data_IF_130048972401
#
_entry.id   IF_130048972401
#
_cell.length_a   1.000
_cell.length_b   1.000
_cell.length_c   1.000
_cell.angle_alpha   90.00
_cell.angle_beta   90.00
_cell.angle_gamma   90.00
#
_symmetry.space_group_name_H-M   'P 1'
#
loop_
_entity.id
_entity.type
_entity.pdbx_description
1 polymer ?
#
# COMPACT_ATOMS: atom_id res chain seq x y z
N UNK A 1 2.19 0.39 -21.04
CA UNK A 1 2.65 0.48 -20.16
C UNK A 1 3.98 1.38 -20.89
N UNK A 2 4.71 2.13 -19.72
CA UNK A 2 5.57 3.31 -19.86
C UNK A 2 5.73 3.36 -18.30
N UNK A 3 7.46 3.07 -18.40
CA UNK A 3 8.67 3.30 -17.12
C UNK A 3 8.50 4.29 -16.89
N UNK A 4 8.19 5.68 -17.55
CA UNK A 4 7.89 7.23 -16.64
C UNK A 4 7.23 7.58 -16.13
N UNK A 5 7.84 8.47 -15.46
CA UNK A 5 7.59 9.02 -14.06
C UNK A 5 6.17 10.29 -14.70
N UNK A 6 5.43 10.26 -14.64
CA UNK A 6 4.12 11.32 -14.89
C UNK A 6 3.50 12.45 -13.86
N UNK A 7 3.21 13.29 -13.83
CA UNK A 7 2.51 14.18 -13.18
C UNK A 7 1.02 13.88 -13.72
N UNK A 8 0.38 13.46 -12.22
CA UNK A 8 -1.29 12.82 -12.97
C UNK A 8 -1.78 14.15 -11.86
N UNK A 9 -1.85 14.73 -11.10
CA UNK A 9 -2.38 15.66 -10.17
C UNK A 9 -1.61 16.66 -9.32
N UNK A 10 -2.15 17.89 -9.64
CA UNK A 10 -0.83 18.54 -8.78
C UNK A 10 -2.22 19.52 -8.40
N UNK A 11 -2.26 19.72 -6.74
CA UNK A 11 -3.24 20.24 -6.11
C UNK A 11 -2.48 21.59 -4.99
N UNK A 12 -2.65 22.65 -5.08
CA UNK A 12 -2.37 23.88 -4.40
C UNK A 12 -3.00 24.06 -2.50
N UNK A 13 -2.98 24.72 -2.07
CA UNK A 13 -2.44 24.63 -0.71
C UNK A 13 -4.26 24.52 -0.03
N UNK A 14 -4.80 24.88 -1.05
CA UNK A 14 -6.58 24.53 -0.65
C UNK A 14 -7.28 23.33 -1.47
N UNK A 15 -6.05 22.60 -1.51
CA UNK A 15 -6.73 20.72 -2.52
C UNK A 15 -7.47 21.47 -3.79
N UNK A 16 -7.04 22.52 -4.15
CA UNK A 16 -7.77 22.58 -5.80
C UNK A 16 -6.66 22.14 -6.59
N UNK A 17 -7.34 21.37 -7.91
CA UNK A 17 -6.46 20.95 -8.32
C UNK A 17 -6.03 22.11 -9.26
N UNK A 18 -5.09 21.96 -9.91
CA UNK A 18 -4.30 22.82 -10.60
C UNK A 18 -3.55 22.39 -11.71
N UNK A 19 -3.37 21.25 -11.62
CA UNK A 19 -3.25 19.99 -13.19
C UNK A 19 -3.82 18.31 -12.71
N UNK A 20 -4.40 17.75 -14.09
CA UNK A 20 -4.83 16.63 -13.78
C UNK A 20 -6.22 16.29 -12.75
N UNK A 21 -6.50 15.49 -12.25
CA UNK A 21 -7.36 15.04 -11.43
C UNK A 21 -7.26 13.72 -10.47
N UNK A 22 -7.47 13.33 -9.50
CA UNK A 22 -8.00 12.47 -8.53
C UNK A 22 -8.24 11.23 -9.24
N UNK A 23 -9.22 11.18 -10.09
CA UNK A 23 -9.82 10.28 -10.82
C UNK A 23 -8.59 9.89 -11.88
N UNK A 24 -7.64 10.68 -12.36
CA UNK A 24 -6.79 10.30 -12.94
C UNK A 24 -5.27 9.05 -12.25
N UNK A 25 -5.79 9.81 -11.03
CA UNK A 25 -4.40 9.06 -10.05
C UNK A 25 -4.98 7.85 -9.46
N UNK A 26 -6.42 7.74 -9.33
CA UNK A 26 -7.09 6.46 -8.87
C UNK A 26 -7.00 5.60 -9.95
N UNK A 27 -7.35 6.05 -11.18
CA UNK A 27 -7.44 4.90 -12.55
C UNK A 27 -6.24 4.23 -12.47
N UNK A 28 -4.73 5.22 -12.29
CA UNK A 28 -3.44 4.83 -12.49
C UNK A 28 -3.15 3.22 -11.08
N UNK A 29 -3.32 3.89 -10.21
CA UNK A 29 -3.71 2.92 -8.62
C UNK A 29 -4.10 1.75 -9.00
N UNK A 30 -5.36 1.60 -9.62
CA UNK A 30 -5.98 0.83 -9.72
C UNK A 30 -5.55 -0.23 -10.66
N UNK A 31 -5.00 0.02 -11.70
CA UNK A 31 -3.98 -0.40 -12.34
C UNK A 31 -3.03 -1.25 -11.75
N UNK A 32 -2.61 -0.80 -11.01
CA UNK A 32 -1.20 -1.26 -9.68
C UNK A 32 0.04 -0.37 -10.44
N UNK A 33 -0.14 0.98 -10.90
CA UNK A 33 0.55 2.21 -11.00
C UNK A 33 1.62 2.10 -9.65
N UNK A 34 3.06 2.32 -9.54
CA UNK A 34 3.81 2.62 -8.66
C UNK A 34 3.16 4.60 -8.15
N UNK A 35 3.20 4.93 -7.02
CA UNK A 35 2.89 5.94 -6.67
C UNK A 35 4.05 6.72 -5.67
N UNK A 36 4.20 8.16 -6.09
CA UNK A 36 4.72 8.53 -5.12
C UNK A 36 4.00 10.02 -5.18
N UNK A 37 4.44 11.29 -3.75
CA UNK A 37 3.71 12.52 -4.08
C UNK A 37 5.01 13.03 -3.61
N UNK A 38 5.05 14.18 -3.87
CA UNK A 38 6.36 15.80 -3.37
C UNK A 38 5.00 16.50 -2.84
N UNK A 39 5.32 17.07 -1.71
CA UNK A 39 4.49 18.10 -0.85
C UNK A 39 6.22 18.92 -0.32
N UNK A 40 5.72 20.43 0.28
CA UNK A 40 6.23 21.45 0.25
C UNK A 40 5.55 21.85 2.21
N UNK A 41 6.35 22.39 2.66
CA UNK A 41 5.86 22.80 3.97
C UNK A 41 6.52 23.98 4.07
N UNK A 42 6.46 24.80 5.36
CA UNK A 42 6.54 26.19 5.52
C UNK A 42 8.91 25.64 5.63
N UNK A 43 9.32 24.68 6.03
CA UNK A 43 10.33 24.67 6.17
C UNK A 43 11.06 23.55 5.61
N UNK A 44 10.80 22.58 5.34
CA UNK A 44 11.13 21.74 4.39
C UNK A 44 10.37 21.02 2.80
N UNK A 45 11.02 20.90 1.97
CA UNK A 45 10.09 20.00 0.57
C UNK A 45 10.05 18.57 0.80
N UNK A 46 9.20 17.46 0.17
CA UNK A 46 10.24 16.11 0.05
C UNK A 46 9.17 15.39 -0.67
N UNK A 47 9.63 14.41 -0.91
CA UNK A 47 8.85 13.66 -1.92
C UNK A 47 8.76 11.86 -1.09
N UNK A 48 7.29 11.69 -1.09
CA UNK A 48 7.54 10.37 -0.12
C UNK A 48 7.11 9.07 -1.46
N UNK A 49 7.75 7.76 -1.06
CA UNK A 49 7.40 6.61 -1.96
C UNK A 49 7.34 5.43 -1.37
N UNK A 50 5.69 5.46 -1.39
CA UNK A 50 4.92 4.24 -1.20
C UNK A 50 5.02 3.16 -1.31
N UNK A 51 5.41 1.88 -0.20
CA UNK A 51 5.63 0.74 0.16
C UNK A 51 4.25 -0.19 -0.64
N UNK A 52 3.16 0.33 -0.48
CA UNK A 52 1.93 0.25 -0.38
C UNK A 52 1.14 1.00 -0.91
N UNK A 53 0.09 0.90 -2.17
CA UNK A 53 -0.89 1.51 -2.78
C UNK A 53 -2.24 1.30 -2.56
N UNK A 54 -3.12 2.06 -2.39
CA UNK A 54 -4.63 1.58 -2.25
C UNK A 54 -5.48 2.42 -3.29
N UNK A 55 -6.41 1.38 -4.05
CA UNK A 55 -7.36 2.19 -4.85
C UNK A 55 -8.92 1.36 -4.33
N UNK A 56 -9.93 2.67 -4.05
CA UNK A 56 -11.20 1.93 -3.66
C UNK A 56 -12.01 2.14 -4.74
N UNK A 57 -13.30 1.56 -4.61
CA UNK A 57 -14.47 1.73 -5.53
C UNK A 57 -14.75 3.18 -6.27
N UNK A 58 -14.69 4.15 -5.52
CA UNK A 58 -14.67 5.82 -6.02
C UNK A 58 -14.03 6.26 -6.97
N UNK A 59 -14.19 6.94 -7.68
CA UNK A 59 -13.50 7.51 -8.93
C UNK A 59 -12.10 8.42 -8.64
N UNK A 60 -12.35 8.81 -7.24
CA UNK A 60 -11.24 10.14 -6.79
C UNK A 60 -10.69 9.26 -5.36
N UNK A 61 -11.12 7.46 -5.13
CA UNK A 61 -10.48 7.28 -4.06
C UNK A 61 -9.26 6.63 -4.01
N UNK A 62 -7.89 7.04 -3.69
CA UNK A 62 -6.58 6.47 -3.54
C UNK A 62 -6.04 6.54 -2.35
N UNK A 63 -5.05 6.06 -2.07
CA UNK A 63 -3.96 6.29 -1.04
C UNK A 63 -2.53 6.04 -1.54
N UNK A 64 -1.90 6.41 -1.01
CA UNK A 64 -0.19 6.15 -0.68
C UNK A 64 0.19 5.99 0.75
N UNK A 65 0.56 4.68 1.27
CA UNK A 65 1.00 3.87 2.61
C UNK A 65 2.55 3.51 2.58
N UNK A 66 3.15 4.43 3.76
CA UNK A 66 4.02 4.20 3.87
C UNK A 66 4.37 3.61 5.27
N UNK A 67 5.39 2.55 5.41
CA UNK A 67 5.60 2.25 6.82
C UNK A 67 7.40 1.76 7.03
N UNK A 68 7.56 1.89 6.04
CA UNK A 68 9.46 1.98 6.23
C UNK A 68 10.20 3.50 6.60
N UNK A 69 9.23 3.91 7.26
CA UNK A 69 9.94 5.75 7.90
C UNK A 69 10.12 5.49 9.23
N UNK A 70 11.28 6.15 9.19
CA UNK A 70 12.14 6.71 10.53
C UNK A 70 12.46 8.34 10.77
N UNK A 71 12.64 9.06 11.64
CA UNK A 71 13.29 10.09 12.02
C UNK A 71 13.94 10.34 13.37
N UNK A 72 14.95 11.29 13.40
CA UNK A 72 15.82 11.10 14.32
C UNK A 72 15.37 12.68 15.24
N UNK A 73 14.22 13.34 14.66
CA UNK A 73 13.36 14.38 15.44
C UNK A 73 11.71 13.86 15.96
N UNK A 74 11.43 13.97 16.85
CA UNK A 74 10.08 14.29 17.47
C UNK A 74 10.10 15.50 18.09
N UNK A 75 8.87 16.24 17.92
CA UNK A 75 8.25 17.48 17.61
C UNK A 75 9.45 18.81 17.81
N UNK A 76 10.09 18.48 16.68
CA UNK A 76 11.34 19.72 16.65
C UNK A 76 12.44 19.30 17.72
N UNK A 77 12.48 18.32 18.42
CA UNK A 77 13.82 17.81 18.98
C UNK A 77 14.25 16.70 18.49
N UNK A 78 15.51 16.63 18.71
CA UNK A 78 16.27 15.39 18.65
C UNK A 78 15.60 14.36 19.21
N UNK A 79 15.81 12.84 19.07
CA UNK A 79 15.08 11.69 19.84
C UNK A 79 15.65 10.99 19.54
N UNK A 80 16.24 10.23 20.69
CA UNK A 80 17.48 9.06 21.09
C UNK A 80 16.67 7.82 20.24
N UNK A 81 15.19 7.69 20.60
CA UNK A 81 14.84 6.27 20.65
C UNK A 81 14.45 6.17 19.30
N UNK A 82 14.71 5.05 18.79
CA UNK A 82 14.40 4.55 17.39
C UNK A 82 13.10 4.61 17.21
N UNK A 83 12.18 4.95 16.08
CA UNK A 83 10.53 4.75 16.28
C UNK A 83 10.26 4.24 14.41
N UNK A 84 9.28 3.86 14.12
CA UNK A 84 8.75 3.56 12.80
C UNK A 84 7.49 4.70 12.58
N UNK A 85 7.31 5.47 11.50
CA UNK A 85 5.99 6.21 11.64
C UNK A 85 5.34 5.25 10.19
N UNK A 86 3.75 5.17 10.75
CA UNK A 86 3.12 4.62 9.66
C UNK A 86 1.90 5.41 9.02
N UNK A 87 2.05 5.87 7.67
CA UNK A 87 1.60 6.67 7.10
C UNK A 87 0.67 6.69 5.88
N UNK A 88 -0.73 7.24 6.27
CA UNK A 88 -1.48 7.29 5.06
C UNK A 88 -1.31 8.63 4.13
N UNK A 89 -0.93 8.89 2.82
CA UNK A 89 -1.54 9.97 2.25
C UNK A 89 -2.59 9.64 0.80
N UNK A 90 -3.46 10.64 1.18
CA UNK A 90 -4.40 10.87 -0.06
C UNK A 90 -5.08 12.20 -0.31
N UNK A 91 -5.41 12.82 -1.43
CA UNK A 91 -6.26 13.52 -2.29
C UNK A 91 -6.54 14.54 -1.11
N UNK A 92 -7.60 13.82 -0.01
CA UNK A 92 -8.04 14.94 1.10
C UNK A 92 -7.39 15.60 2.06
N UNK A 93 -5.84 15.70 1.68
CA UNK A 93 -5.06 16.46 2.26
C UNK A 93 -4.70 16.18 4.00
N UNK A 94 -6.07 15.03 3.99
CA UNK A 94 -5.33 14.64 5.83
C UNK A 94 -4.18 13.70 5.88
N UNK A 95 -3.07 13.82 6.93
CA UNK A 95 -1.93 13.51 7.33
C UNK A 95 -2.54 12.15 8.24
N UNK A 96 -2.66 10.97 7.73
CA UNK A 96 -2.67 10.00 9.10
C UNK A 96 -1.94 9.05 9.54
N UNK A 97 -1.20 9.21 10.52
CA UNK A 97 0.36 8.90 11.12
C UNK A 97 0.13 8.32 12.34
N UNK A 98 0.72 7.52 12.63
CA UNK A 98 1.38 6.32 13.62
C UNK A 98 2.63 6.34 13.77
N UNK A 99 3.23 7.07 14.76
CA UNK A 99 4.23 6.32 15.43
C UNK A 99 4.49 5.44 15.92
N UNK A 100 5.02 4.47 15.94
CA UNK A 100 5.49 3.19 16.85
C UNK A 100 7.17 2.93 17.04
N UNK A 101 6.90 3.23 18.14
CA UNK A 101 8.36 2.80 18.97
C UNK A 101 8.63 1.17 19.46
N UNK A 102 9.40 1.34 20.30
CA UNK A 102 10.06 -0.11 20.35
C UNK A 102 9.19 -0.39 21.48
N UNK A 103 8.53 -2.09 21.38
CA UNK A 103 7.66 -2.33 22.13
C UNK A 103 6.47 -1.62 22.16
N UNK A 104 5.52 -1.62 23.22
CA UNK A 104 3.80 -1.49 23.66
C UNK A 104 3.88 -0.09 23.36
N UNK A 105 4.55 0.82 22.73
CA UNK A 105 4.13 1.98 22.54
C UNK A 105 4.20 2.80 21.15
N UNK A 106 2.40 3.51 20.99
CA UNK A 106 2.57 3.53 19.89
C UNK A 106 1.82 5.09 20.14
N UNK A 107 2.37 5.65 19.51
CA UNK A 107 1.17 7.21 19.44
C UNK A 107 0.91 7.48 17.79
N UNK A 108 -0.84 8.02 18.10
CA UNK A 108 -1.32 8.86 16.82
C UNK A 108 -0.87 10.00 16.51
N UNK A 109 -0.61 10.70 15.61
CA UNK A 109 0.32 11.67 15.38
C UNK A 109 -0.94 12.34 14.00
N UNK A 110 -1.86 11.76 13.65
CA UNK A 110 -2.86 12.08 12.59
C UNK A 110 -3.18 13.45 12.98
N UNK A 111 -2.79 14.76 11.85
CA UNK A 111 -3.41 15.71 11.48
C UNK A 111 -4.21 16.40 10.81
N UNK A 112 -5.16 17.24 10.65
CA UNK A 112 -5.32 18.30 9.34
C UNK A 112 -4.82 19.31 9.44
N UNK A 113 -4.41 19.63 8.07
CA UNK A 113 -3.63 20.82 7.40
C UNK A 113 -3.05 20.39 6.01
N UNK A 114 -3.32 21.48 5.52
CA UNK A 114 -2.74 21.39 3.60
C UNK A 114 -1.05 21.66 3.94
N UNK A 115 -0.39 20.78 3.27
CA UNK A 115 0.36 21.41 2.49
C UNK A 115 0.55 22.01 1.79
N UNK A 116 1.61 23.35 0.89
CA UNK A 116 1.78 23.74 0.78
C UNK A 116 1.42 23.87 -0.67
N UNK A 117 1.94 22.35 -1.44
CA UNK A 117 1.53 21.77 -3.39
C UNK A 117 1.31 20.68 -2.54
N UNK A 118 0.68 19.99 -3.47
CA UNK A 118 0.76 18.56 -3.71
C UNK A 118 0.97 18.08 -5.08
N UNK A 119 1.92 17.21 -5.37
CA UNK A 119 1.87 16.85 -6.79
C UNK A 119 2.72 15.29 -6.56
N UNK A 120 0.90 14.30 -7.29
CA UNK A 120 1.36 13.00 -7.70
C UNK A 120 1.73 12.53 -8.70
N UNK A 121 2.90 11.58 -8.70
CA UNK A 121 3.38 11.23 -9.63
C UNK A 121 3.29 9.68 -9.82
N UNK A 122 2.95 9.23 -10.81
CA UNK A 122 2.37 7.75 -11.21
C UNK A 122 3.40 7.11 -12.60
N UNK A 123 3.73 5.66 -12.23
CA UNK A 123 4.39 5.04 -13.21
C UNK A 123 3.76 3.73 -13.63
N UNK A 124 2.78 3.75 -14.95
CA UNK A 124 1.84 2.56 -15.13
C UNK A 124 3.58 1.68 -15.64
N UNK A 125 4.24 0.91 -14.99
CA UNK A 125 4.91 -0.13 -15.57
C UNK A 125 4.64 -1.62 -15.78
N UNK A 126 3.78 -1.96 -15.13
CA UNK A 126 3.47 -2.99 -14.59
C UNK A 126 2.37 -3.72 -15.25
N UNK A 127 2.80 -4.77 -15.82
CA UNK A 127 1.44 -5.87 -16.42
C UNK A 127 1.23 -7.33 -15.46
N UNK A 128 -0.49 -7.36 -15.80
CA UNK A 128 -1.15 -8.95 -15.22
C UNK A 128 -0.14 -9.58 -15.66
N UNK A 129 0.02 -10.20 -14.99
CA UNK A 129 0.68 -11.62 -15.54
C UNK A 129 -0.28 -12.73 -14.93
N UNK A 130 -0.76 -13.30 -13.74
CA UNK A 130 -2.15 -13.97 -13.24
C UNK A 130 -2.87 -13.05 -12.42
N UNK A 131 -4.28 -13.44 -12.62
CA UNK A 131 -5.21 -13.37 -11.27
C UNK A 131 -5.87 -14.35 -11.35
N UNK A 132 -6.35 -14.26 -9.82
CA UNK A 132 -7.60 -16.19 -9.65
C UNK A 132 -8.22 -14.59 -8.41
N UNK A 133 -9.63 -15.95 -8.52
CA UNK A 133 -10.70 -15.78 -7.27
C UNK A 133 -9.96 -15.80 -6.03
N UNK A 134 -10.69 -15.48 -4.91
CA UNK A 134 -10.43 -15.69 -3.53
C UNK A 134 -10.33 -17.34 -2.62
N UNK A 135 -10.95 -18.95 -4.13
CA UNK A 135 -11.00 -19.84 -3.91
C UNK A 135 -9.40 -20.52 -5.31
N UNK A 136 -8.94 -19.76 -4.93
CA UNK A 136 -7.88 -20.01 -5.95
C UNK A 136 -7.61 -19.96 -7.41
N UNK A 137 -8.76 -20.05 -8.17
CA UNK A 137 -9.16 -20.45 -9.60
C UNK A 137 -8.71 -19.40 -10.57
N UNK A 138 -8.29 -19.47 -11.69
CA UNK A 138 -7.74 -18.48 -12.84
C UNK A 138 -8.74 -17.60 -13.51
N UNK A 139 -8.91 -16.30 -13.08
CA UNK A 139 -9.33 -15.54 -13.71
C UNK A 139 -8.85 -14.74 -15.28
N UNK A 140 -7.57 -14.56 -15.03
CA UNK A 140 -6.75 -14.07 -15.85
C UNK A 140 -5.12 -14.48 -15.78
N UNK A 141 -4.73 -14.23 -17.42
CA UNK A 141 -3.26 -14.70 -16.93
C UNK A 141 -3.04 -16.44 -17.23
N UNK A 142 -1.80 -16.52 -16.82
CA UNK A 142 -1.25 -18.03 -16.96
C UNK A 142 -0.17 -17.71 -15.79
N UNK A 143 -0.36 -18.78 -14.77
CA UNK A 143 0.34 -19.15 -13.38
C UNK A 143 2.03 -19.52 -14.19
N UNK A 144 2.11 -19.83 -15.38
CA UNK A 144 3.28 -20.63 -15.95
C UNK A 144 3.83 -19.75 -16.15
N UNK A 145 3.38 -18.57 -16.84
CA UNK A 145 3.77 -17.32 -17.19
C UNK A 145 4.30 -16.62 -15.84
N UNK A 146 3.38 -16.42 -15.23
CA UNK A 146 4.33 -15.83 -13.85
C UNK A 146 5.44 -16.67 -13.28
N UNK A 147 5.11 -18.00 -13.42
CA UNK A 147 6.25 -18.98 -13.14
C UNK A 147 7.62 -18.63 -13.50
N UNK A 148 7.63 -18.22 -14.71
CA UNK A 148 8.79 -18.14 -16.23
C UNK A 148 9.21 -16.39 -15.73
N UNK A 149 8.28 -15.54 -15.51
CA UNK A 149 8.61 -14.52 -15.12
C UNK A 149 9.48 -14.40 -13.27
N UNK A 150 9.31 -15.23 -12.36
CA UNK A 150 9.66 -15.83 -11.27
C UNK A 150 11.23 -15.97 -11.56
N UNK A 151 11.53 -17.27 -12.82
CA UNK A 151 12.41 -18.00 -12.95
C UNK A 151 13.52 -16.69 -13.57
N UNK A 152 12.93 -15.90 -14.83
CA UNK A 152 13.40 -15.07 -15.17
C UNK A 152 14.08 -13.46 -14.31
N UNK A 153 13.51 -13.69 -12.87
CA UNK A 153 14.16 -12.73 -12.12
C UNK A 153 12.96 -10.94 -12.14
N UNK A 154 12.01 -11.43 -12.89
CA UNK A 154 11.42 -9.90 -12.81
C UNK A 154 11.03 -9.86 -11.49
N UNK A 155 10.85 -8.04 -11.38
CA UNK A 155 10.29 -7.56 -9.94
C UNK A 155 8.45 -8.01 -10.14
N UNK A 156 8.24 -8.41 -8.91
CA UNK A 156 6.93 -8.30 -8.69
C UNK A 156 6.27 -7.88 -7.65
N UNK A 157 4.89 -7.55 -8.16
CA UNK A 157 3.66 -6.98 -7.45
C UNK A 157 2.67 -7.19 -7.13
N UNK A 158 1.94 -7.24 -5.64
CA UNK A 158 0.83 -8.21 -6.01
C UNK A 158 -0.39 -6.99 -5.23
N UNK A 159 -1.29 -6.93 -6.05
CA UNK A 159 -2.47 -6.38 -5.49
C UNK A 159 -3.64 -7.31 -5.10
N UNK A 160 -4.23 -7.46 -3.54
CA UNK A 160 -4.74 -7.86 -3.00
C UNK A 160 -6.68 -6.93 -3.01
N UNK A 161 -7.44 -8.05 -3.33
CA UNK A 161 -8.69 -7.47 -3.27
C UNK A 161 -9.08 -7.65 -1.85
N UNK A 162 -9.82 -6.35 -1.32
CA UNK A 162 -10.59 -6.21 0.29
C UNK A 162 -9.45 -6.93 1.27
N UNK A 163 -7.87 -6.01 1.40
CA UNK A 163 -7.08 -6.29 2.20
C UNK A 163 -7.48 -5.73 3.59
N UNK A 164 -8.25 -4.71 3.81
CA UNK A 164 -8.69 -4.13 5.04
C UNK A 164 -9.67 -4.62 6.00
N UNK A 165 -9.75 -4.80 6.86
CA UNK A 165 -10.80 -6.13 7.72
C UNK A 165 -10.38 -7.20 8.06
N UNK A 166 -8.58 -7.28 7.53
CA UNK A 166 -7.94 -9.02 7.85
C UNK A 166 -7.80 -9.37 8.92
N UNK A 167 -7.72 -8.58 10.29
CA UNK A 167 -7.84 -9.08 11.41
C UNK A 167 -9.07 -9.60 11.73
N UNK A 168 -9.74 -9.23 11.82
CA UNK A 168 -11.20 -9.96 11.78
C UNK A 168 -12.04 -10.79 10.55
N UNK A 169 -10.83 -10.80 9.23
CA UNK A 169 -11.58 -11.58 8.09
C UNK A 169 -12.88 -10.77 7.71
N UNK A 170 -12.95 -9.21 8.15
CA UNK A 170 -14.50 -8.58 7.73
C UNK A 170 -14.08 -8.25 6.29
N UNK A 171 -14.53 -8.29 5.24
CA UNK A 171 -15.01 -8.14 4.26
C UNK A 171 -16.26 -7.20 3.66
N UNK A 172 -17.09 -6.51 4.68
CA UNK A 172 -18.19 -6.15 4.35
C UNK A 172 -18.02 -4.40 3.39
N UNK A 173 -16.59 -4.01 3.84
CA UNK A 173 -16.71 -2.72 3.27
C UNK A 173 -16.08 -2.61 2.50
N UNK A 174 -16.71 -0.86 1.75
CA UNK A 174 -16.29 -0.70 0.12
C UNK A 174 -15.42 -1.76 -0.46
N UNK A 175 -15.53 -1.96 -1.61
CA UNK A 175 -14.70 -2.09 -2.82
C UNK A 175 -13.13 -1.79 -2.81
N UNK A 176 -12.26 -2.64 -3.02
CA UNK A 176 -11.05 -2.17 -2.71
C UNK A 176 -9.93 -3.05 -3.30
N UNK A 177 -8.83 -2.76 -3.61
CA UNK A 177 -7.74 -2.90 -3.96
C UNK A 177 -6.37 -2.21 -3.15
N UNK A 178 -5.87 -3.20 -2.62
CA UNK A 178 -4.23 -2.85 -2.28
C UNK A 178 -3.04 -3.50 -2.86
N UNK A 179 -2.01 -2.74 -3.74
CA UNK A 179 -1.25 -3.33 -3.93
C UNK A 179 0.44 -3.09 -3.36
N UNK A 180 0.86 -4.15 -3.37
CA UNK A 180 2.33 -4.39 -2.54
C UNK A 180 3.58 -4.36 -3.21
N UNK A 181 4.54 -4.36 -3.42
CA UNK A 181 5.72 -4.89 -4.08
C UNK A 181 6.39 -5.97 -2.94
N UNK A 182 6.53 -7.15 -3.79
CA UNK A 182 7.24 -7.96 -2.89
C UNK A 182 8.53 -9.12 -2.54
N UNK A 183 9.03 -9.31 -2.04
CA UNK A 183 10.71 -9.35 -1.58
C UNK A 183 11.23 -10.74 -1.72
N UNK A 184 10.29 -11.69 -1.98
CA UNK A 184 10.95 -13.12 -2.01
C UNK A 184 9.98 -14.13 -2.77
N UNK A 185 9.74 -13.92 -4.16
CA UNK A 185 8.89 -14.66 -5.08
C UNK A 185 9.42 -16.49 -4.73
N UNK A 186 8.54 -17.43 -4.68
CA UNK A 186 8.51 -18.72 -4.31
C UNK A 186 7.92 -19.75 -5.07
N UNK A 187 8.54 -20.62 -6.22
CA UNK A 187 7.69 -21.98 -6.29
C UNK A 187 7.59 -22.49 -5.90
N UNK A 188 6.10 -23.27 -5.46
CA UNK A 188 6.04 -24.35 -5.03
C UNK A 188 4.94 -25.06 -5.34
N UNK A 189 4.98 -26.38 -5.11
CA UNK A 189 3.56 -27.01 -5.58
C UNK A 189 2.83 -26.28 -6.62
N UNK A 190 3.46 -26.10 -7.63
CA UNK A 190 2.40 -25.28 -8.73
C UNK A 190 1.81 -24.03 -8.37
N UNK A 191 2.47 -23.50 -7.48
CA UNK A 191 1.96 -21.92 -6.94
C UNK A 191 2.93 -21.10 -7.15
N UNK A 192 2.97 -19.79 -7.26
CA UNK A 192 3.51 -18.74 -6.82
C UNK A 192 3.50 -18.49 -5.00
N UNK A 193 4.34 -18.39 -3.97
CA UNK A 193 3.81 -17.48 -3.13
C UNK A 193 5.44 -16.38 -3.34
N UNK A 194 4.82 -15.42 -2.26
CA UNK A 194 5.69 -14.54 -1.84
C UNK A 194 5.53 -13.66 -0.68
N UNK A 195 6.54 -12.92 0.26
CA UNK A 195 6.34 -12.80 1.52
C UNK A 195 6.55 -10.94 0.94
N UNK A 196 5.11 -9.92 1.94
CA UNK A 196 5.15 -8.99 1.94
C UNK A 196 5.56 -8.35 3.46
N UNK A 197 6.53 -7.72 3.81
CA UNK A 197 6.69 -7.49 5.13
C UNK A 197 6.34 -5.47 5.45
N UNK A 198 6.06 -5.52 6.51
CA UNK A 198 5.75 -4.82 7.05
C UNK A 198 4.33 -3.80 6.38
N UNK A 199 3.65 -4.60 5.79
CA UNK A 199 2.27 -4.10 5.09
C UNK A 199 1.13 -3.04 6.38
N UNK A 200 0.75 -2.48 6.04
CA UNK A 200 -0.25 -1.82 6.57
C UNK A 200 -2.03 -1.95 5.92
N UNK A 201 -2.39 -2.80 7.46
CA UNK A 201 -3.96 -2.80 7.22
C UNK A 201 -4.82 -2.57 8.58
N UNK A 202 -5.85 -1.15 7.37
CA UNK A 202 -6.72 -0.26 8.45
C UNK A 202 -8.28 -1.22 8.37
N UNK A 203 -9.11 -0.63 8.52
CA UNK A 203 -10.28 -1.27 9.00
C UNK A 203 -11.33 -0.90 7.37
N UNK A 204 -12.19 -1.96 7.32
CA UNK A 204 -12.69 -1.90 5.98
C UNK A 204 -13.87 -0.77 5.93
N UNK A 205 -13.42 0.31 5.57
CA UNK A 205 -14.29 1.66 5.14
C UNK A 205 -13.02 2.63 4.40
N UNK A 206 -13.76 3.21 4.14
CA UNK A 206 -13.24 4.47 3.42
C UNK A 206 -14.30 6.08 3.78
N UNK A 207 -14.25 6.75 3.81
CA UNK A 207 -12.63 7.21 4.45
C UNK A 207 -12.35 6.91 5.73
N UNK A 208 -11.05 6.19 6.06
CA UNK A 208 -10.71 5.77 7.26
C UNK A 208 -9.85 6.50 7.62
N UNK A 209 -9.22 6.69 9.29
CA UNK A 209 -8.03 7.24 9.67
C UNK A 209 -7.59 5.53 10.71
N UNK A 210 -6.62 5.95 11.05
CA UNK A 210 -5.36 4.85 11.65
C UNK A 210 -6.61 4.57 13.59
N UNK A 211 -6.82 5.26 13.48
CA UNK A 211 -7.74 5.34 14.55
C UNK A 211 -8.78 4.00 14.65
N UNK A 212 -9.75 3.99 13.63
CA UNK A 212 -10.50 2.89 13.41
C UNK A 212 -9.63 1.65 12.88
N UNK A 213 -8.53 1.18 13.44
CA UNK A 213 -7.99 -0.09 13.14
C UNK A 213 -6.60 -0.51 12.55
N UNK A 214 -5.65 0.13 12.70
CA UNK A 214 -4.73 0.28 12.16
C UNK A 214 -3.77 -1.01 12.46
N UNK A 215 -3.69 -2.05 11.73
CA UNK A 215 -2.52 -3.28 11.93
C UNK A 215 -1.01 -2.98 11.53
N UNK A 216 -0.08 -3.49 11.67
CA UNK A 216 0.99 -3.81 10.67
C UNK A 216 0.82 -5.67 10.33
N UNK A 217 1.52 -5.62 9.21
CA UNK A 217 1.44 -7.10 9.10
C UNK A 217 2.79 -7.62 8.19
N UNK A 218 2.85 -8.65 8.40
CA UNK A 218 3.95 -9.04 7.49
C UNK A 218 3.07 -10.72 7.12
N UNK A 219 3.43 -11.21 5.79
CA UNK A 219 2.31 -11.92 5.00
C UNK A 219 2.95 -12.80 3.94
N UNK A 220 2.49 -13.89 3.70
CA UNK A 220 3.04 -15.02 2.87
C UNK A 220 2.31 -14.82 1.89
N UNK A 221 1.69 -14.14 0.73
CA UNK A 221 0.58 -14.25 -0.10
C UNK A 221 0.74 -15.53 -1.29
N UNK A 222 -0.20 -16.40 -1.62
CA UNK A 222 -0.19 -17.24 -2.59
C UNK A 222 -1.32 -17.54 -3.42
N UNK A 223 -1.13 -17.63 -4.82
CA UNK A 223 -1.87 -18.26 -5.90
C UNK A 223 -2.96 -19.18 -5.77
N UNK A 224 -2.33 -19.71 -4.54
CA UNK A 224 -3.88 -21.00 -4.66
C UNK A 224 -4.75 -20.14 -3.49
N UNK A 225 -5.25 -18.53 -3.44
CA UNK A 225 -5.80 -18.06 -2.76
C UNK A 225 -5.64 -17.75 -1.42
N UNK A 226 -5.43 -18.65 -0.65
CA UNK A 226 -5.09 -19.13 0.73
C UNK A 226 -3.83 -18.38 0.97
N UNK A 227 -3.69 -17.67 2.10
CA UNK A 227 -2.57 -17.04 2.49
C UNK A 227 -2.40 -16.88 4.22
N UNK A 228 -0.84 -17.10 4.70
CA UNK A 228 -0.64 -16.47 5.72
C UNK A 228 -0.34 -15.00 6.13
N UNK A 229 -0.88 -14.58 7.14
CA UNK A 229 -0.73 -13.00 7.73
C UNK A 229 -0.68 -13.31 8.79
N UNK A 230 0.46 -12.62 9.79
CA UNK A 230 0.63 -12.36 11.22
C UNK A 230 0.24 -11.10 11.49
N UNK A 231 -0.86 -10.52 12.76
CA UNK A 231 -0.56 -8.64 12.45
C UNK A 231 -0.79 -8.54 14.06
N UNK A 232 -0.33 -7.33 14.36
CA UNK A 232 -0.01 -6.69 15.09
C UNK A 232 -0.62 -5.41 15.15
N UNK A 233 -1.52 -4.89 16.33
CA UNK A 233 -2.06 -3.06 16.59
C UNK A 233 -0.26 -2.83 17.18
N UNK A 234 0.07 -1.65 16.45
CA UNK A 234 1.07 -0.87 17.05
C UNK A 234 0.95 -0.55 18.02
N UNK A 235 2.11 -1.07 19.12
CA UNK A 235 2.17 -1.13 20.60
C UNK A 235 0.94 -2.05 21.28
N UNK A 236 1.06 -2.71 20.90
CA UNK A 236 0.18 -3.73 21.37
C UNK A 236 0.38 -5.33 20.57
N UNK A 237 1.69 -5.82 21.15
CA UNK A 237 2.60 -6.86 20.82
C UNK A 237 1.73 -8.24 21.62
N UNK A 238 2.25 -9.25 20.92
CA UNK A 238 2.89 -9.96 20.09
C UNK A 238 2.13 -10.17 18.56
N UNK A 239 2.79 -10.16 17.49
CA UNK A 239 2.26 -10.57 16.32
C UNK A 239 1.11 -11.89 16.56
N UNK A 240 -0.37 -12.11 16.17
CA UNK A 240 -0.96 -12.80 16.05
C UNK A 240 -1.24 -13.70 14.50
N UNK A 241 -0.89 -14.97 14.34
CA UNK A 241 -0.91 -15.78 13.08
C UNK A 241 -2.68 -15.90 12.79
N UNK A 242 -2.72 -15.75 11.39
CA UNK A 242 -3.73 -15.62 10.35
C UNK A 242 -4.08 -16.54 9.71
N UNK A 243 -5.11 -17.42 8.76
CA UNK A 243 -4.72 -17.86 7.88
C UNK A 243 -6.74 -17.11 6.98
N UNK A 244 -5.94 -16.26 5.75
CA UNK A 244 -6.97 -15.83 5.02
C UNK A 244 -7.10 -15.89 3.34
N UNK A 245 -8.18 -15.87 2.99
CA UNK A 245 -8.78 -15.85 1.67
C UNK A 245 -8.99 -14.90 0.73
N UNK A 246 -8.27 -13.98 -0.30
CA UNK A 246 -8.51 -13.16 -1.36
C UNK A 246 -8.25 -13.25 -2.45
N UNK A 247 -9.26 -12.76 -3.37
CA UNK A 247 -8.57 -12.72 -4.54
C UNK A 247 -7.57 -11.78 -4.77
N UNK A 248 -6.62 -11.97 -6.12
CA UNK A 248 -5.33 -10.88 -6.50
C UNK A 248 -4.97 -11.26 -7.71
N UNK A 249 -3.95 -10.14 -7.67
CA UNK A 249 -3.68 -9.98 -9.06
C UNK A 249 -2.10 -9.50 -8.79
N UNK A 250 -1.78 -10.87 -9.87
CA UNK A 250 0.53 -10.67 -9.70
C UNK A 250 0.38 -9.96 -10.62
N UNK A 251 1.50 -9.32 -10.76
CA UNK A 251 2.06 -8.23 -11.66
C UNK A 251 3.24 -8.46 -11.98
N UNK A 252 4.29 -8.09 -13.21
CA UNK A 252 5.14 -7.95 -13.09
C UNK A 252 5.64 -6.95 -14.12
N UNK A 253 7.06 -6.52 -13.76
CA UNK A 253 7.44 -5.55 -14.73
C UNK A 253 8.88 -6.30 -16.00
N UNK A 254 8.25 -5.78 -17.11
CA UNK A 254 9.38 -6.27 -18.24
C UNK A 254 10.77 -5.46 -18.15
N UNK A 255 11.15 -5.29 -16.82
CA UNK A 255 12.73 -4.27 -16.92
C UNK A 255 12.62 -5.10 -15.37
N UNK A 256 13.87 -6.15 -15.38
CA UNK A 256 14.39 -6.51 -14.22
C UNK A 256 15.31 -5.51 -13.67
#
# INVERSE_FOLDING_TARGET
MTSEWRLALEQDSNLAPRHGSATEVADAVRRGADLRVYLTTSTYEETLYFQQTYAGEGDDVFAGLMSHHHSYVWDGKPFDEPYVSLFKYDAMGSLSQVKWLLGDRAYDTSARGAYGVYRWFVCDRWRLAYEHDKEGNCLAGSIDDLMESVRAGLSIRVGVRQLFGLNEDNVSGPGHLCFMTTMQPIIQDGHVLSNCDFVLVGAPQWPFEWSDGLHMAVMQLSTAGEFACFLAEPGKLPFQRHMRRRAMQWMVTDQA
#
